data_IF_494998086894
#
_entry.id   IF_494998086894
#
_cell.length_a   1.000
_cell.length_b   1.000
_cell.length_c   1.000
_cell.angle_alpha   90.00
_cell.angle_beta   90.00
_cell.angle_gamma   90.00
#
_symmetry.space_group_name_H-M   'P 1'
#
loop_
_entity.id
_entity.type
_entity.pdbx_description
1 polymer ?
#
# COMPACT_ATOMS: atom_id res chain seq x y z
N UNK A 1 13.03 -14.82 -6.56
CA UNK A 1 12.35 -13.55 -5.58
C UNK A 1 12.61 -12.16 -5.59
N UNK A 2 11.83 -11.78 -6.46
CA UNK A 2 12.57 -9.63 -6.65
C UNK A 2 12.70 -9.30 -5.25
N UNK A 3 13.36 -8.75 -4.83
CA UNK A 3 14.28 -7.91 -3.68
C UNK A 3 13.43 -6.63 -3.66
N UNK A 4 12.58 -5.98 -4.38
CA UNK A 4 12.33 -4.54 -4.90
C UNK A 4 11.35 -4.31 -4.02
N UNK A 5 11.70 -3.44 -2.86
CA UNK A 5 10.29 -2.84 -2.26
C UNK A 5 9.37 -2.54 -3.12
N UNK A 6 7.84 -2.40 -2.96
CA UNK A 6 6.94 -2.14 -3.96
C UNK A 6 6.72 -0.28 -3.35
N UNK A 7 6.35 -0.15 -4.52
CA UNK A 7 6.21 1.31 -4.61
C UNK A 7 4.98 2.01 -3.69
N UNK A 8 5.03 2.84 -3.33
CA UNK A 8 3.99 3.35 -2.35
C UNK A 8 2.86 3.87 -3.51
N UNK A 9 1.94 3.73 -3.27
CA UNK A 9 0.45 3.94 -4.06
C UNK A 9 -0.10 5.57 -3.71
N UNK A 10 0.11 6.41 -4.61
CA UNK A 10 -0.09 7.90 -4.58
C UNK A 10 -1.66 8.39 -4.58
N UNK A 11 -1.92 6.98 -5.49
CA UNK A 11 -3.52 7.54 -5.62
C UNK A 11 -4.22 7.74 -4.31
N UNK A 12 -5.52 8.08 -3.70
CA UNK A 12 -6.41 8.45 -3.39
C UNK A 12 -7.35 7.81 -3.17
N UNK A 13 -8.04 7.61 -5.10
CA UNK A 13 -9.41 7.45 -4.91
C UNK A 13 -9.50 6.52 -4.10
N UNK A 14 -11.17 6.67 -3.33
CA UNK A 14 -12.19 6.14 -2.69
C UNK A 14 -11.12 5.99 -1.04
N UNK A 15 -10.62 6.43 -1.55
CA UNK A 15 -9.46 6.29 0.46
C UNK A 15 -10.28 7.94 1.90
N UNK A 16 -10.39 7.29 2.41
CA UNK A 16 -11.33 8.47 3.24
C UNK A 16 -9.81 9.10 3.61
N UNK A 17 -10.23 10.66 4.49
CA UNK A 17 -8.87 11.41 4.87
C UNK A 17 -8.55 10.38 6.09
N UNK A 18 -9.76 10.30 7.09
CA UNK A 18 -9.50 9.13 8.67
C UNK A 18 -8.66 7.82 8.00
N UNK A 19 -9.19 7.26 6.75
CA UNK A 19 -8.05 5.86 6.63
C UNK A 19 -6.68 6.53 6.18
N UNK A 20 -6.38 7.42 5.44
CA UNK A 20 -5.13 8.16 4.87
C UNK A 20 -4.01 8.37 6.19
N UNK A 21 -4.63 8.94 7.00
CA UNK A 21 -4.17 9.25 8.70
C UNK A 21 -3.48 8.00 9.14
N UNK A 22 -4.33 7.11 9.47
CA UNK A 22 -4.38 6.07 10.38
C UNK A 22 -2.98 5.27 9.21
N UNK A 23 -3.38 5.32 8.06
CA UNK A 23 -1.96 4.58 7.50
C UNK A 23 -0.56 4.28 7.66
N UNK A 24 -0.57 6.13 7.39
CA UNK A 24 0.39 6.98 8.04
C UNK A 24 0.96 7.04 9.00
N UNK A 25 0.18 7.10 10.17
CA UNK A 25 0.34 6.26 11.27
C UNK A 25 1.20 5.05 11.14
N UNK A 26 0.27 4.11 11.02
CA UNK A 26 1.02 2.46 11.08
C UNK A 26 2.25 2.29 10.23
N UNK A 27 2.23 3.16 9.12
CA UNK A 27 3.79 3.28 8.32
C UNK A 27 5.08 3.63 8.89
N UNK A 28 4.69 4.75 9.49
CA UNK A 28 5.61 5.48 10.38
C UNK A 28 5.89 4.84 11.58
N UNK A 29 5.09 3.82 12.24
CA UNK A 29 5.00 3.32 13.95
C UNK A 29 6.11 1.93 13.07
N UNK A 30 5.97 1.28 11.79
CA UNK A 30 6.78 0.21 11.70
C UNK A 30 8.35 0.96 11.23
N UNK A 31 7.96 2.10 11.03
CA UNK A 31 9.31 2.81 10.16
C UNK A 31 10.25 3.12 11.99
N UNK A 32 9.75 3.37 12.54
CA UNK A 32 10.21 4.02 13.83
C UNK A 32 10.76 2.71 15.09
N UNK A 33 10.01 1.55 15.03
CA UNK A 33 9.63 0.58 15.86
C UNK A 33 10.03 -0.71 15.25
N UNK A 34 10.43 -0.84 13.93
CA UNK A 34 10.95 -1.55 12.76
C UNK A 34 12.08 -2.17 13.47
N UNK A 35 12.69 -3.00 13.30
CA UNK A 35 14.44 -3.55 13.28
C UNK A 35 14.75 -2.92 12.02
N UNK A 36 15.49 -2.27 11.71
CA UNK A 36 16.73 -1.63 10.57
C UNK A 36 17.28 -2.80 9.56
N UNK A 37 17.12 -4.12 9.98
CA UNK A 37 17.29 -5.05 8.72
C UNK A 37 16.19 -6.10 8.86
N UNK A 38 15.36 -5.82 8.35
CA UNK A 38 14.15 -6.62 7.59
C UNK A 38 13.82 -6.62 6.09
N UNK A 39 14.60 -8.34 5.47
CA UNK A 39 14.04 -8.23 3.97
C UNK A 39 12.67 -7.83 3.67
N UNK A 40 12.44 -7.67 2.48
CA UNK A 40 11.06 -7.22 2.12
C UNK A 40 10.45 -8.34 2.23
N UNK A 41 10.84 -9.55 2.17
CA UNK A 41 9.87 -10.47 2.40
C UNK A 41 8.98 -10.63 4.10
N UNK A 42 9.79 -10.10 5.42
CA UNK A 42 9.65 -10.15 6.60
C UNK A 42 9.08 -8.39 6.85
N UNK A 43 9.13 -6.94 5.76
CA UNK A 43 8.99 -5.81 6.27
C UNK A 43 6.83 -5.96 6.36
N UNK A 44 6.59 -5.96 7.09
CA UNK A 44 4.70 -4.89 7.63
C UNK A 44 4.72 -3.78 6.75
N UNK A 45 5.20 -3.13 6.70
CA UNK A 45 4.82 -2.01 5.52
C UNK A 45 4.72 -2.41 4.08
N UNK A 46 5.03 -3.76 3.25
CA UNK A 46 5.03 -4.33 2.76
C UNK A 46 3.19 -4.96 2.37
N UNK A 47 2.95 -5.66 3.26
CA UNK A 47 1.59 -5.85 3.43
C UNK A 47 0.77 -4.18 3.70
N UNK A 48 0.99 -3.34 4.00
CA UNK A 48 0.13 -2.21 4.50
C UNK A 48 0.40 -1.34 2.96
N UNK A 49 0.99 -1.63 2.04
CA UNK A 49 1.03 -0.79 0.44
C UNK A 49 0.37 -1.82 -0.75
N UNK A 50 0.18 -3.07 -0.20
CA UNK A 50 -0.73 -4.06 -0.89
C UNK A 50 -2.31 -4.24 -0.45
N UNK A 51 -2.62 -3.78 1.05
CA UNK A 51 -3.73 -3.50 1.47
C UNK A 51 -4.16 -1.85 0.93
N UNK A 52 -3.71 -1.27 1.07
CA UNK A 52 -3.86 0.08 0.05
C UNK A 52 -4.18 0.11 -1.42
N UNK A 53 -3.31 -0.61 -2.25
CA UNK A 53 -3.66 -0.88 -3.44
C UNK A 53 -4.44 -1.70 -3.74
N UNK A 54 -5.21 -2.90 -3.21
CA UNK A 54 -6.85 -3.35 -2.98
C UNK A 54 -7.59 -2.60 -2.80
N UNK A 55 -7.63 -1.50 -1.52
CA UNK A 55 -8.74 -0.85 -1.52
C UNK A 55 -8.79 0.40 -2.71
N UNK A 56 -7.74 0.99 -3.40
CA UNK A 56 -7.71 2.22 -4.40
C UNK A 56 -8.50 0.87 -5.60
N UNK A 57 -8.17 -0.03 -5.85
CA UNK A 57 -8.25 -1.05 -6.57
C UNK A 57 -9.78 -1.03 -7.25
N UNK A 58 -10.01 -1.50 -5.57
CA UNK A 58 -11.75 -1.49 -5.26
C UNK A 58 -12.66 -0.54 -5.52
N UNK A 59 -12.24 0.93 -5.31
CA UNK A 59 -12.89 1.50 -5.50
C UNK A 59 -12.91 2.40 -7.05
N UNK A 60 -11.71 2.32 -7.95
CA UNK A 60 -11.77 2.10 -9.01
C UNK A 60 -12.81 0.84 -9.90
N UNK A 61 -12.61 -0.26 -9.45
CA UNK A 61 -13.91 -1.09 -9.97
C UNK A 61 -15.65 -0.77 -9.38
N UNK A 62 -15.24 -0.15 -8.34
CA UNK A 62 -16.92 0.42 -7.90
C UNK A 62 -17.11 2.13 -8.59
N UNK A 63 -16.44 2.71 -9.30
CA UNK A 63 -16.87 3.81 -10.09
C UNK A 63 -16.46 3.50 -11.51
N UNK A 64 -16.34 2.52 -11.80
CA UNK A 64 -15.91 1.96 -13.17
C UNK A 64 -15.23 2.44 -13.99
N UNK A 65 -14.20 2.76 -13.21
CA UNK A 65 -12.86 3.73 -14.01
C UNK A 65 -11.91 2.90 -13.98
N UNK A 66 -10.59 3.03 -14.81
CA UNK A 66 -9.03 1.99 -14.60
C UNK A 66 -8.62 2.72 -13.62
N UNK A 67 -8.12 1.68 -13.11
CA UNK A 67 -7.06 1.68 -11.98
C UNK A 67 -5.74 1.71 -12.90
N UNK A 68 -4.88 3.05 -12.02
CA UNK A 68 -3.54 2.73 -12.62
C UNK A 68 -3.10 1.23 -12.58
N UNK A 69 -1.33 0.87 -13.22
CA UNK A 69 -1.30 0.14 -13.44
C UNK A 69 -0.05 -0.54 -12.00
N UNK A 70 0.16 0.21 -11.56
CA UNK A 70 1.23 0.75 -10.46
C UNK A 70 0.12 0.00 -9.23
N UNK A 71 -1.36 0.59 -9.27
CA UNK A 71 -2.02 -0.04 -8.29
C UNK A 71 -2.44 -1.49 -8.20
N UNK A 72 -2.59 -1.83 -9.80
CA UNK A 72 -2.76 -3.33 -10.35
C UNK A 72 -1.48 -4.11 -10.03
N UNK A 73 -0.47 -3.82 -10.06
CA UNK A 73 0.94 -4.57 -9.96
C UNK A 73 0.99 -4.86 -8.21
N UNK A 74 0.58 -3.69 -7.80
CA UNK A 74 1.06 -4.00 -6.20
C UNK A 74 -0.41 -5.02 -5.89
N UNK A 75 -1.36 -4.77 -5.87
CA UNK A 75 -2.70 -5.33 -6.03
C UNK A 75 -2.54 -7.11 -5.78
N UNK A 76 -1.60 -7.10 -6.89
CA UNK A 76 -1.38 -8.61 -6.88
C UNK A 76 -0.52 -9.23 -6.59
N UNK A 77 0.28 -8.60 -5.71
CA UNK A 77 1.31 -9.51 -5.15
C UNK A 77 0.94 -10.12 -3.62
#
# INVERSE_FOLDING_TARGET
MSDKRLPIIEDITGLSRGYRFRWRLQFLGFSIFGPADQRPSRDPRERLKVDRARRVLRAHELAGTQAPDDVIFVANR
#
